data_IF_880376706003
#
_entry.id   IF_880376706003
#
_cell.length_a   1.000
_cell.length_b   1.000
_cell.length_c   1.000
_cell.angle_alpha   90.00
_cell.angle_beta   90.00
_cell.angle_gamma   90.00
#
_symmetry.space_group_name_H-M   'P 1'
#
loop_
_entity.id
_entity.type
_entity.pdbx_description
1 polymer ?
#
# COMPACT_ATOMS: atom_id res chain seq x y z
N UNK A 1 -14.69 -17.32 -1.35
CA UNK A 1 -13.37 -17.89 -1.40
C UNK A 1 -12.55 -16.81 -0.48
N UNK A 2 -11.96 -16.93 1.08
CA UNK A 2 -11.45 -15.94 2.26
C UNK A 2 -10.12 -16.41 1.93
N UNK A 3 -9.16 -15.47 1.44
CA UNK A 3 -7.67 -15.79 1.12
C UNK A 3 -6.84 -15.20 2.80
N UNK A 4 -6.39 -16.30 3.14
CA UNK A 4 -5.37 -16.25 4.37
C UNK A 4 -4.00 -15.53 3.80
N UNK A 5 -3.94 -14.61 4.15
CA UNK A 5 -1.96 -14.04 4.20
C UNK A 5 -1.79 -13.54 5.18
N UNK A 6 -0.57 -14.18 5.88
CA UNK A 6 0.38 -13.88 7.22
C UNK A 6 -0.60 -13.72 8.16
N UNK A 7 -1.36 -14.65 8.45
CA UNK A 7 -2.66 -15.07 9.23
C UNK A 7 -4.01 -14.02 9.48
N UNK A 8 -3.68 -13.15 8.49
CA UNK A 8 -5.25 -12.49 7.65
C UNK A 8 -6.07 -12.71 6.90
N UNK A 9 -7.41 -12.87 7.20
CA UNK A 9 -8.16 -12.49 5.81
C UNK A 9 -8.03 -11.59 5.19
N UNK A 10 -7.65 -11.55 4.21
CA UNK A 10 -7.55 -10.35 2.99
C UNK A 10 -8.79 -9.57 2.70
N UNK A 11 -9.10 -8.31 2.74
CA UNK A 11 -10.35 -7.78 1.77
C UNK A 11 -10.53 -7.79 0.67
N UNK A 12 -9.08 -7.85 -0.07
CA UNK A 12 -9.16 -7.86 -1.36
C UNK A 12 -8.03 -8.73 -1.94
N UNK A 13 -7.85 -9.11 -3.47
CA UNK A 13 -6.55 -9.50 -3.54
C UNK A 13 -5.86 -9.07 -4.42
N UNK A 14 -5.70 -7.59 -4.45
CA UNK A 14 -4.82 -6.65 -5.18
C UNK A 14 -4.03 -5.80 -4.34
N UNK A 15 -2.59 -5.51 -4.44
CA UNK A 15 -1.65 -4.37 -3.83
C UNK A 15 -1.29 -3.44 -4.94
N UNK A 16 -0.49 -2.47 -3.92
CA UNK A 16 0.17 -1.87 -5.10
C UNK A 16 1.77 -2.10 -4.86
N UNK A 17 2.31 -1.98 -5.72
CA UNK A 17 4.11 -2.14 -5.38
C UNK A 17 4.83 -1.38 -4.92
N UNK A 18 5.95 -1.46 -3.89
CA UNK A 18 6.49 0.03 -2.97
C UNK A 18 7.00 0.81 -4.03
N UNK A 19 6.46 2.20 -3.74
CA UNK A 19 7.03 3.49 -4.55
C UNK A 19 6.41 3.79 -5.25
N UNK A 20 5.17 2.78 -5.94
CA UNK A 20 4.32 3.57 -6.60
C UNK A 20 3.27 4.17 -5.95
N UNK A 21 2.86 5.37 -6.47
CA UNK A 21 1.76 6.28 -5.45
C UNK A 21 1.33 5.90 -3.90
N UNK A 22 2.65 5.53 -3.73
CA UNK A 22 2.29 4.84 -1.53
C UNK A 22 2.86 5.75 -1.07
N UNK A 23 3.74 6.87 -1.37
CA UNK A 23 4.69 7.55 -0.54
C UNK A 23 3.88 8.66 0.21
N UNK A 24 2.43 9.20 -0.27
CA UNK A 24 2.19 10.45 0.88
C UNK A 24 1.10 9.80 1.46
N UNK A 25 0.98 9.60 2.92
CA UNK A 25 -0.36 8.78 3.38
C UNK A 25 -1.55 8.96 3.40
N UNK A 26 -1.55 10.19 2.88
CA UNK A 26 -2.80 10.67 2.47
C UNK A 26 -3.83 9.58 1.26
N UNK A 27 -2.69 9.43 -0.13
CA UNK A 27 -3.03 8.95 -1.01
C UNK A 27 -2.93 7.15 -0.45
N UNK A 28 -2.43 6.74 0.25
CA UNK A 28 -3.17 5.73 1.14
C UNK A 28 -4.24 5.27 1.73
N UNK A 29 -4.65 6.02 2.37
CA UNK A 29 -5.66 6.25 2.83
C UNK A 29 -6.79 6.09 1.72
N UNK A 30 -6.51 7.26 1.00
CA UNK A 30 -7.87 7.25 -0.06
C UNK A 30 -7.84 6.18 -0.70
N UNK A 31 -6.57 4.67 -1.29
CA UNK A 31 -6.69 3.69 -1.71
C UNK A 31 -7.63 2.89 -0.63
N UNK A 32 -7.40 3.11 0.50
CA UNK A 32 -7.77 2.24 1.24
C UNK A 32 -9.51 2.56 1.31
N UNK A 33 -9.61 3.58 1.28
CA UNK A 33 -11.69 4.33 1.45
C UNK A 33 -12.35 4.13 0.06
N UNK A 34 -11.58 4.05 -1.14
CA UNK A 34 -12.29 3.57 -2.29
C UNK A 34 -11.37 2.66 -3.52
N UNK A 35 -11.59 1.92 -2.90
CA UNK A 35 -10.44 0.42 -3.80
C UNK A 35 -10.57 -0.41 -2.82
N UNK A 36 -12.09 -1.26 -2.98
CA UNK A 36 -11.66 -2.47 -1.95
C UNK A 36 -11.09 -3.69 -2.34
N UNK A 37 -10.66 -3.59 -3.68
CA UNK A 37 -9.69 -4.96 -3.91
C UNK A 37 -8.68 -4.76 -3.80
N UNK A 38 -8.00 -3.62 -3.25
CA UNK A 38 -6.39 -3.30 -2.72
C UNK A 38 -6.79 -4.48 -0.92
N UNK A 39 -6.41 -5.26 -0.91
CA UNK A 39 -6.15 -5.54 0.60
C UNK A 39 -5.05 -5.44 1.62
N UNK A 40 -4.22 -5.40 0.24
CA UNK A 40 -2.24 -4.99 0.75
C UNK A 40 -2.06 -4.04 0.47
N UNK A 41 -1.24 -3.05 1.02
CA UNK A 41 -0.13 -2.03 0.91
C UNK A 41 1.21 -1.95 1.10
N UNK A 42 2.27 -1.98 -0.03
CA UNK A 42 3.66 -1.42 0.63
C UNK A 42 3.67 -0.18 0.05
N UNK A 43 4.22 0.69 1.61
CA UNK A 43 4.50 1.99 1.24
C UNK A 43 6.12 2.10 0.54
N UNK A 44 6.33 3.49 0.12
CA UNK A 44 7.37 3.90 -0.68
C UNK A 44 8.42 3.16 -0.04
N UNK A 45 9.45 2.49 -0.43
CA UNK A 45 10.42 2.47 0.59
C UNK A 45 11.59 3.58 1.05
N UNK A 46 11.34 3.83 2.20
CA UNK A 46 11.72 4.83 2.96
C UNK A 46 13.03 4.02 3.69
N UNK A 47 13.72 5.74 4.31
CA UNK A 47 15.50 5.50 4.63
C UNK A 47 14.84 6.87 6.29
N UNK A 48 16.00 6.92 7.16
CA UNK A 48 15.91 7.09 8.36
C UNK A 48 15.61 8.65 8.36
N UNK A 49 15.99 9.18 6.79
CA UNK A 49 15.60 10.14 6.47
C UNK A 49 14.93 10.89 5.30
N UNK A 50 14.06 11.99 5.33
CA UNK A 50 13.54 12.46 3.85
C UNK A 50 14.70 12.45 2.59
N UNK A 51 13.74 12.23 1.77
CA UNK A 51 14.62 12.41 0.46
C UNK A 51 14.39 12.69 -0.51
N UNK A 52 14.41 13.99 -1.37
CA UNK A 52 13.37 14.63 -2.25
C UNK A 52 13.45 13.58 -3.57
N UNK A 53 14.27 12.49 -3.89
CA UNK A 53 14.41 11.66 -5.16
C UNK A 53 15.25 12.12 -5.84
N UNK A 54 15.82 11.53 -6.75
CA UNK A 54 16.86 11.75 -8.08
C UNK A 54 15.59 12.87 -8.71
N UNK A 55 16.62 13.87 -9.65
CA UNK A 55 15.97 14.64 -10.64
C UNK A 55 16.45 14.09 -12.19
#
# INVERSE_FOLDING_TARGET
MKTEFLGKTLSGHFTVPSGIVTTAVPIIQYMFDHMPQIGVITTKSVGPVPRAGNR
#
